data_IF_351288111397
#
_entry.id   IF_351288111397
#
_cell.length_a   1.000
_cell.length_b   1.000
_cell.length_c   1.000
_cell.angle_alpha   90.00
_cell.angle_beta   90.00
_cell.angle_gamma   90.00
#
_symmetry.space_group_name_H-M   'P 1'
#
loop_
_entity.id
_entity.type
_entity.pdbx_description
1 polymer ?
#
# COMPACT_ATOMS: atom_id res chain seq x y z
N UNK A 1 -2.84 -0.88 9.42
CA UNK A 1 -1.19 -0.52 9.39
C UNK A 1 -0.76 -1.85 8.56
N UNK A 2 0.43 -1.73 7.84
CA UNK A 2 1.02 -2.93 6.85
C UNK A 2 2.53 -2.30 7.71
N UNK A 3 3.09 -4.00 7.96
CA UNK A 3 4.33 -4.00 8.28
C UNK A 3 5.26 -5.27 7.56
N UNK A 4 6.28 -4.79 6.85
CA UNK A 4 6.53 -5.80 5.76
C UNK A 4 5.62 -6.76 4.75
N UNK A 5 4.86 -5.84 4.51
CA UNK A 5 3.70 -6.09 3.82
C UNK A 5 2.71 -6.51 4.35
N UNK A 6 2.57 -7.02 4.88
CA UNK A 6 1.62 -7.93 6.58
C UNK A 6 0.90 -6.71 6.52
N UNK A 7 -0.54 -7.10 6.63
CA UNK A 7 -1.51 -6.18 7.03
C UNK A 7 -1.84 -6.21 8.94
N UNK A 8 -2.14 -5.28 8.97
CA UNK A 8 -2.68 -5.48 10.17
C UNK A 8 -4.11 -4.49 10.79
N UNK A 9 -4.85 -4.94 11.71
CA UNK A 9 -5.84 -4.09 11.80
C UNK A 9 -6.53 -4.13 13.45
N UNK A 10 -6.49 -3.17 13.76
CA UNK A 10 -6.46 -2.72 15.48
C UNK A 10 -5.98 -3.71 16.15
N UNK A 11 -3.97 -3.54 15.91
CA UNK A 11 -3.14 -4.17 16.34
C UNK A 11 -2.99 -5.80 16.27
N UNK A 12 -3.76 -6.42 15.48
CA UNK A 12 -3.86 -8.10 14.98
C UNK A 12 -3.48 -8.09 13.94
N UNK A 13 -2.58 -8.90 13.37
CA UNK A 13 -2.38 -9.29 11.86
C UNK A 13 -3.24 -9.85 11.09
N UNK A 14 -3.54 -9.64 10.22
CA UNK A 14 -4.72 -10.17 9.30
C UNK A 14 -4.34 -11.38 8.29
N UNK A 15 -4.93 -12.54 7.94
CA UNK A 15 -4.62 -13.90 7.45
C UNK A 15 -5.11 -13.18 6.50
N UNK A 16 -3.83 -13.41 5.35
CA UNK A 16 -3.51 -13.24 3.90
C UNK A 16 -4.78 -13.75 2.98
N UNK A 17 -5.80 -13.44 2.54
CA UNK A 17 -6.55 -14.09 1.45
C UNK A 17 -5.68 -14.73 0.16
N UNK A 18 -6.67 -15.82 0.02
CA UNK A 18 -5.85 -16.88 -1.58
C UNK A 18 -5.71 -16.07 -2.34
N UNK A 19 -4.84 -16.01 -3.47
CA UNK A 19 -4.65 -14.82 -4.13
C UNK A 19 -3.53 -13.85 -3.90
N UNK A 20 -3.65 -13.12 -2.91
CA UNK A 20 -2.26 -12.41 -3.05
C UNK A 20 -1.10 -12.32 -3.41
N UNK A 21 -0.77 -11.32 -4.12
CA UNK A 21 0.48 -11.30 -4.96
C UNK A 21 0.92 -9.98 -4.59
N UNK A 22 2.36 -10.37 -4.36
CA UNK A 22 3.99 -9.17 -4.29
C UNK A 22 4.99 -9.89 -5.09
N UNK A 23 5.39 -8.54 -5.81
CA UNK A 23 6.48 -8.41 -6.41
C UNK A 23 7.55 -9.19 -5.30
N UNK A 24 8.52 -10.05 -6.51
CA UNK A 24 9.44 -11.20 -5.92
C UNK A 24 10.48 -10.80 -6.35
N UNK A 25 11.95 -10.61 -6.06
CA UNK A 25 12.86 -11.18 -7.18
C UNK A 25 13.88 -12.27 -7.52
N UNK A 26 13.72 -13.18 -8.53
CA UNK A 26 14.13 -14.00 -8.70
C UNK A 26 15.58 -13.88 -9.26
N UNK A 27 16.65 -15.11 -8.64
CA UNK A 27 18.21 -14.79 -9.26
C UNK A 27 18.23 -16.68 -9.69
N UNK A 28 18.41 -16.77 -10.77
CA UNK A 28 18.81 -17.47 -11.96
C UNK A 28 20.37 -18.08 -12.21
N UNK A 29 20.58 -19.19 -12.16
CA UNK A 29 21.92 -19.45 -12.94
C UNK A 29 21.78 -19.51 -14.71
N UNK A 30 20.81 -19.54 -14.90
CA UNK A 30 20.34 -19.57 -16.58
C UNK A 30 19.06 -19.34 -16.82
N UNK A 31 18.64 -18.94 -18.06
CA UNK A 31 17.43 -18.09 -17.96
C UNK A 31 16.05 -18.83 -18.07
N UNK A 32 15.21 -18.74 -17.33
CA UNK A 32 14.11 -19.51 -17.16
C UNK A 32 13.28 -19.68 -18.77
N UNK A 33 12.99 -20.73 -18.98
CA UNK A 33 12.20 -21.07 -20.57
C UNK A 33 10.85 -20.79 -20.33
N UNK A 34 9.94 -19.94 -21.54
CA UNK A 34 9.11 -19.67 -21.09
C UNK A 34 8.10 -21.01 -21.33
N UNK A 35 8.02 -22.29 -21.43
CA UNK A 35 7.62 -23.41 -20.64
C UNK A 35 7.34 -23.54 -19.57
N UNK A 36 8.62 -23.31 -18.96
CA UNK A 36 8.46 -23.03 -17.37
C UNK A 36 7.80 -22.25 -16.81
N UNK A 37 7.65 -20.87 -17.37
CA UNK A 37 6.80 -19.76 -16.88
C UNK A 37 5.14 -19.80 -17.37
N UNK A 38 5.46 -20.37 -18.27
CA UNK A 38 3.99 -21.10 -18.75
C UNK A 38 3.21 -22.02 -18.03
N UNK A 39 3.92 -23.08 -17.44
CA UNK A 39 3.34 -24.14 -16.47
C UNK A 39 2.70 -23.46 -15.34
N UNK A 40 3.53 -22.54 -14.74
CA UNK A 40 3.60 -21.75 -13.42
C UNK A 40 2.58 -20.86 -13.95
N UNK A 41 1.92 -20.55 -15.07
CA UNK A 41 0.91 -19.21 -15.02
C UNK A 41 1.32 -18.00 -14.95
N UNK A 42 2.95 -18.14 -15.06
CA UNK A 42 3.64 -16.75 -14.85
C UNK A 42 3.33 -16.02 -16.31
N UNK A 43 2.58 -14.67 -16.18
CA UNK A 43 2.29 -13.67 -17.12
C UNK A 43 3.04 -12.23 -16.97
N UNK A 44 3.20 -12.23 -15.84
CA UNK A 44 3.90 -10.43 -15.43
C UNK A 44 5.34 -10.71 -14.96
N UNK A 45 6.28 -10.58 -15.57
CA UNK A 45 7.31 -10.76 -15.31
C UNK A 45 8.24 -9.62 -16.11
N UNK A 46 9.54 -8.57 -15.88
CA UNK A 46 10.46 -8.35 -15.96
C UNK A 46 11.71 -9.10 -15.82
N UNK A 47 13.00 -9.29 -16.61
CA UNK A 47 14.51 -9.60 -16.33
C UNK A 47 14.94 -9.55 -17.89
N UNK A 48 16.24 -9.98 -17.56
CA UNK A 48 17.91 -10.24 -18.44
C UNK A 48 18.05 -11.98 -18.26
N UNK A 49 17.47 -12.52 -18.00
CA UNK A 49 18.28 -13.82 -18.06
C UNK A 49 19.27 -14.45 -16.67
N UNK A 50 19.79 -13.53 -15.60
CA UNK A 50 19.98 -13.74 -14.41
C UNK A 50 19.20 -13.08 -13.05
N UNK A 51 18.06 -12.70 -13.33
CA UNK A 51 17.23 -12.02 -12.79
C UNK A 51 16.16 -11.35 -12.98
N UNK A 52 14.75 -11.32 -12.64
CA UNK A 52 13.77 -11.19 -12.86
C UNK A 52 12.99 -10.80 -11.90
N UNK A 53 12.55 -9.62 -11.85
CA UNK A 53 11.23 -9.07 -11.29
C UNK A 53 9.64 -9.81 -11.52
N UNK A 54 8.95 -10.20 -10.63
CA UNK A 54 7.94 -11.10 -11.04
C UNK A 54 6.51 -10.57 -9.90
N UNK A 55 5.34 -10.57 -10.06
CA UNK A 55 4.40 -10.93 -9.70
C UNK A 55 4.22 -12.46 -9.25
N UNK A 56 3.86 -12.59 -7.90
CA UNK A 56 3.73 -14.34 -7.88
C UNK A 56 2.96 -14.19 -6.38
N UNK A 57 2.21 -15.04 -6.17
CA UNK A 57 1.21 -15.76 -4.93
C UNK A 57 2.16 -16.53 -4.40
N UNK A 58 2.70 -16.41 -3.02
CA UNK A 58 3.57 -17.26 -1.75
C UNK A 58 3.93 -18.97 -2.78
N UNK A 59 2.62 -19.53 -2.84
CA UNK A 59 2.52 -20.76 -3.64
C UNK A 59 3.21 -20.93 -5.03
N UNK A 60 3.20 -20.02 -5.96
CA UNK A 60 3.88 -19.61 -6.74
C UNK A 60 5.17 -19.26 -6.83
N UNK A 61 5.45 -18.71 -5.63
CA UNK A 61 7.17 -18.49 -5.19
C UNK A 61 7.47 -19.77 -5.05
N UNK A 62 7.06 -20.49 -4.24
CA UNK A 62 7.67 -21.93 -4.01
C UNK A 62 7.87 -22.55 -4.98
N UNK A 63 6.76 -22.87 -5.91
CA UNK A 63 7.24 -23.42 -7.19
C UNK A 63 8.15 -22.93 -8.22
N UNK A 64 8.30 -21.57 -7.75
CA UNK A 64 9.59 -21.13 -9.00
C UNK A 64 11.17 -20.75 -7.88
N UNK A 65 10.98 -21.12 -6.88
CA UNK A 65 12.15 -21.68 -5.88
C UNK A 65 12.57 -23.29 -5.81
N UNK A 66 11.44 -24.16 -6.16
CA UNK A 66 11.71 -25.47 -6.49
C UNK A 66 12.48 -26.03 -8.54
N UNK A 67 12.74 -24.63 -9.14
CA UNK A 67 13.00 -24.73 -10.71
C UNK A 67 14.40 -24.95 -9.87
N UNK A 68 15.25 -25.96 -10.71
CA UNK A 68 17.09 -26.24 -10.75
C UNK A 68 18.22 -25.55 -11.01
N UNK A 69 17.28 -24.46 -11.84
CA UNK A 69 18.23 -23.05 -12.21
C UNK A 69 18.31 -21.90 -11.22
N UNK A 70 17.24 -22.03 -10.41
CA UNK A 70 16.45 -20.83 -9.27
C UNK A 70 17.68 -20.55 -8.37
N UNK A 71 18.80 -19.53 -7.87
CA UNK A 71 19.44 -19.44 -6.74
C UNK A 71 18.43 -18.63 -5.84
N UNK A 72 17.87 -17.68 -5.54
CA UNK A 72 16.93 -17.46 -4.68
C UNK A 72 16.29 -16.51 -5.29
N UNK A 73 14.74 -16.99 -4.15
CA UNK A 73 13.46 -16.25 -4.57
C UNK A 73 13.43 -15.51 -3.15
N UNK A 74 13.29 -14.15 -2.89
CA UNK A 74 12.92 -13.10 -2.11
C UNK A 74 11.91 -12.49 -2.75
N UNK A 75 10.91 -12.26 -1.56
CA UNK A 75 9.91 -11.08 -1.56
C UNK A 75 10.81 -9.30 -1.82
N UNK A 76 10.46 -8.63 -2.92
CA UNK A 76 11.02 -7.13 -2.71
C UNK A 76 9.82 -6.37 -1.79
N UNK A 77 10.95 -5.45 -1.14
CA UNK A 77 10.57 -4.86 -0.10
C UNK A 77 10.64 -3.16 -0.54
N UNK A 78 9.48 -2.40 -0.41
CA UNK A 78 9.42 -0.78 -0.75
C UNK A 78 10.29 -0.33 -0.18
N UNK A 79 11.16 0.42 -0.19
CA UNK A 79 11.18 1.62 0.64
C UNK A 79 10.59 2.81 0.69
N UNK A 80 10.52 3.48 1.50
CA UNK A 80 9.67 4.96 1.83
C UNK A 80 9.76 6.00 0.58
N UNK A 81 8.53 6.21 0.00
CA UNK A 81 8.84 7.37 -1.33
C UNK A 81 7.76 8.34 -1.13
N UNK A 82 7.49 8.71 -2.01
CA UNK A 82 6.57 10.18 -2.06
C UNK A 82 5.66 9.80 -2.68
N UNK A 83 5.06 8.68 -3.64
CA UNK A 83 4.02 8.47 -4.54
C UNK A 83 3.22 7.57 -3.58
N UNK A 84 3.14 7.13 -2.11
CA UNK A 84 2.78 6.55 -1.49
C UNK A 84 1.60 8.12 -0.78
N UNK A 85 0.46 7.66 -0.39
CA UNK A 85 0.08 8.59 0.60
C UNK A 85 -0.23 8.62 2.40
N UNK A 86 0.08 9.58 2.48
CA UNK A 86 -0.13 11.00 2.45
C UNK A 86 1.37 11.37 1.12
N UNK A 87 0.61 11.54 -0.22
CA UNK A 87 1.97 12.32 -1.01
C UNK A 87 2.82 13.42 0.07
N UNK A 88 4.27 13.29 -0.13
CA UNK A 88 4.88 14.70 0.33
C UNK A 88 4.42 15.19 1.91
N UNK A 89 4.12 14.14 2.75
CA UNK A 89 3.76 14.68 4.23
C UNK A 89 4.75 13.28 4.70
N UNK A 90 5.01 13.93 6.10
CA UNK A 90 5.89 12.61 7.14
C UNK A 90 4.87 12.48 8.22
N UNK A 91 5.54 11.26 8.70
CA UNK A 91 6.64 10.19 8.13
C UNK A 91 5.99 9.57 6.70
N UNK A 92 7.49 9.73 6.29
CA UNK A 92 6.75 8.29 4.98
C UNK A 92 6.74 7.19 4.89
N UNK A 93 5.78 6.99 4.40
CA UNK A 93 5.43 5.50 3.72
C UNK A 93 6.21 4.56 2.57
N UNK A 94 5.94 3.39 2.99
CA UNK A 94 6.29 2.80 1.45
C UNK A 94 5.01 1.92 1.37
N UNK A 95 4.91 1.08 -0.01
CA UNK A 95 3.66 0.26 0.29
C UNK A 95 3.83 -1.11 1.01
N UNK A 96 4.63 -1.34 1.35
CA UNK A 96 5.06 -2.19 2.37
C UNK A 96 5.03 -2.03 4.24
N UNK A 97 5.37 -0.91 4.47
CA UNK A 97 5.48 -0.36 5.35
C UNK A 97 4.84 0.72 6.14
N UNK A 98 3.38 0.95 6.14
CA UNK A 98 2.48 2.00 6.28
C UNK A 98 1.52 2.03 7.31
N UNK A 99 1.57 2.93 7.37
CA UNK A 99 0.86 3.67 8.93
C UNK A 99 1.50 3.53 10.02
N UNK A 100 1.11 3.59 11.44
CA UNK A 100 -0.94 3.34 11.09
C UNK A 100 -1.51 4.30 10.61
N UNK A 101 -2.84 3.98 9.81
CA UNK A 101 -3.54 4.81 9.77
C UNK A 101 -5.25 4.75 10.08
N UNK A 102 -5.77 5.45 10.90
CA UNK A 102 -7.56 5.62 11.32
C UNK A 102 -8.23 5.95 10.31
N UNK A 103 -9.36 4.89 9.95
CA UNK A 103 -10.16 5.03 9.17
C UNK A 103 -11.28 5.62 9.72
N UNK A 104 -11.84 6.76 9.54
CA UNK A 104 -13.21 7.14 10.00
C UNK A 104 -14.27 6.80 9.57
N UNK A 105 -15.05 6.45 10.37
CA UNK A 105 -16.91 6.28 10.30
C UNK A 105 -17.68 7.36 10.56
N UNK A 106 -18.61 7.73 10.00
CA UNK A 106 -19.74 8.40 10.45
C UNK A 106 -19.80 8.83 11.82
N UNK A 107 -20.15 9.86 12.08
CA UNK A 107 -20.19 10.60 13.04
C UNK A 107 -19.00 10.47 14.32
N UNK A 108 -18.01 9.63 13.90
CA UNK A 108 -16.38 10.15 14.44
C UNK A 108 -16.25 11.18 14.06
N UNK A 109 -15.64 11.80 15.90
CA UNK A 109 -14.58 12.90 15.81
C UNK A 109 -12.96 12.56 15.89
N UNK A 110 -12.87 13.77 14.80
CA UNK A 110 -10.92 13.52 15.06
C UNK A 110 -10.66 15.06 15.26
N UNK A 111 -9.71 15.28 16.81
CA UNK A 111 -9.02 16.45 16.55
C UNK A 111 -8.42 16.27 15.72
N UNK A 112 -7.95 17.95 14.84
CA UNK A 112 -7.43 18.30 13.66
C UNK A 112 -5.50 18.73 13.70
N UNK A 113 -4.68 18.37 13.63
CA UNK A 113 -3.44 19.02 13.85
C UNK A 113 -2.93 18.94 12.96
N UNK A 114 -1.32 19.90 12.72
CA UNK A 114 -0.77 19.90 11.33
C UNK A 114 -0.39 18.50 10.99
N UNK A 115 0.31 17.93 11.81
CA UNK A 115 0.34 16.22 11.63
C UNK A 115 -0.39 15.49 10.45
N UNK A 116 -1.72 15.52 11.48
CA UNK A 116 -2.86 14.39 10.83
C UNK A 116 -4.07 15.10 9.86
N UNK A 117 -3.29 16.11 9.34
CA UNK A 117 -4.09 17.18 8.68
C UNK A 117 -4.04 16.41 7.52
N UNK A 118 -2.44 16.23 6.69
CA UNK A 118 -2.79 15.48 5.24
C UNK A 118 -3.38 14.03 5.28
N UNK A 119 -3.45 13.14 6.45
CA UNK A 119 -4.62 12.24 5.71
C UNK A 119 -5.63 12.41 6.05
N UNK A 120 -6.99 13.69 6.09
CA UNK A 120 -8.01 13.89 6.61
C UNK A 120 -8.63 15.20 5.31
N UNK A 121 -7.65 15.82 4.78
CA UNK A 121 -7.46 17.13 4.28
C UNK A 121 -8.52 16.43 2.93
N UNK A 122 -8.18 15.51 2.21
CA UNK A 122 -8.50 15.04 0.84
C UNK A 122 -10.07 14.50 1.33
N UNK A 123 -10.64 14.16 2.20
CA UNK A 123 -12.01 13.58 3.20
C UNK A 123 -12.66 15.02 2.88
N UNK A 124 -11.81 15.83 3.92
CA UNK A 124 -12.86 17.23 4.60
C UNK A 124 -13.09 17.97 3.09
N UNK A 125 -12.10 18.12 2.35
CA UNK A 125 -12.43 19.35 1.05
C UNK A 125 -12.86 18.33 -0.16
N UNK A 126 -12.92 16.96 -0.73
CA UNK A 126 -13.20 16.17 -1.72
C UNK A 126 -14.35 15.71 -1.35
N UNK A 127 -14.60 15.12 -0.71
CA UNK A 127 -15.40 14.42 -0.35
C UNK A 127 -16.96 14.83 0.52
N UNK A 128 -16.42 15.58 1.32
CA UNK A 128 -17.09 15.84 2.21
C UNK A 128 -17.42 17.71 1.54
N UNK A 129 -17.05 17.72 0.76
CA UNK A 129 -17.11 19.19 0.25
C UNK A 129 -17.32 20.45 0.83
N UNK A 130 -15.90 20.41 2.45
CA UNK A 130 -15.68 21.77 2.62
C UNK A 130 -14.70 22.23 2.40
N UNK A 131 -14.57 24.05 2.50
CA UNK A 131 -13.47 24.75 2.48
C UNK A 131 -12.16 24.52 3.76
N UNK A 132 -11.31 24.16 3.04
CA UNK A 132 -9.67 23.98 4.19
C UNK A 132 -9.22 24.92 3.65
N UNK A 133 -8.67 25.84 5.03
CA UNK A 133 -7.56 26.40 5.08
C UNK A 133 -7.08 26.06 5.81
N UNK A 134 -5.16 26.34 5.49
CA UNK A 134 -4.46 26.55 6.79
C UNK A 134 -3.80 28.01 6.96
N UNK A 135 -4.12 28.92 8.00
CA UNK A 135 -4.00 30.41 8.30
C UNK A 135 -3.20 30.83 9.76
N UNK A 136 -1.34 31.08 9.19
CA UNK A 136 -1.20 31.09 10.78
C UNK A 136 -0.40 30.11 11.85
N UNK A 137 -0.39 28.72 10.87
CA UNK A 137 -0.71 27.79 12.14
C UNK A 137 -2.15 26.79 12.70
N UNK A 138 -2.90 27.91 12.42
CA UNK A 138 -5.06 27.66 12.70
C UNK A 138 -5.25 26.26 11.43
N UNK A 139 -6.04 25.74 11.67
CA UNK A 139 -6.88 25.40 10.78
C UNK A 139 -7.93 25.74 10.73
N UNK A 140 -9.05 26.20 9.16
CA UNK A 140 -10.35 27.04 8.98
C UNK A 140 -10.80 25.84 8.12
N UNK A 141 -12.11 25.44 8.89
CA UNK A 141 -13.15 24.79 7.61
C UNK A 141 -14.37 26.15 7.59
N UNK A 142 -14.48 26.18 6.57
CA UNK A 142 -15.92 27.12 5.83
C UNK A 142 -15.85 28.29 6.65
N UNK A 143 -14.50 28.98 6.59
CA UNK A 143 -13.97 30.37 7.54
C UNK A 143 -14.32 30.38 8.53
N UNK A 144 -14.68 29.17 9.42
CA UNK A 144 -14.21 29.04 10.93
C UNK A 144 -13.26 28.31 11.12
N UNK A 145 -12.38 29.05 12.83
CA UNK A 145 -11.52 28.03 13.29
C UNK A 145 -11.84 26.71 14.01
N UNK A 146 -11.29 25.70 13.41
CA UNK A 146 -11.76 24.42 14.02
C UNK A 146 -10.70 23.43 14.29
N UNK A 147 -10.52 22.71 15.56
CA UNK A 147 -9.77 22.32 16.34
C UNK A 147 -10.53 20.57 16.26
N UNK A 148 -11.69 21.00 15.87
CA UNK A 148 -11.82 18.86 15.33
C UNK A 148 -12.41 19.21 14.13
N UNK A 149 -12.85 17.47 13.37
CA UNK A 149 -13.68 17.60 12.32
C UNK A 149 -14.67 16.25 12.69
N UNK A 150 -15.85 16.22 12.46
CA UNK A 150 -17.11 14.93 12.63
C UNK A 150 -17.16 14.98 11.36
N UNK A 151 -16.62 13.56 10.93
CA UNK A 151 -16.95 12.85 10.00
C UNK A 151 -18.79 12.39 9.41
N UNK A 152 -18.97 12.95 8.08
CA UNK A 152 -20.82 12.87 7.66
C UNK A 152 -20.45 11.45 7.14
N UNK A 153 -19.85 10.81 6.54
CA UNK A 153 -19.95 9.36 5.87
C UNK A 153 -18.54 8.39 6.82
N UNK A 154 -19.08 7.16 6.33
CA UNK A 154 -18.18 5.94 6.41
C UNK A 154 -16.88 5.93 5.00
N UNK A 155 -16.19 5.56 5.35
CA UNK A 155 -14.72 5.36 5.02
C UNK A 155 -14.28 3.72 4.55
N UNK A 156 -13.47 3.58 3.92
CA UNK A 156 -13.24 2.24 3.85
C UNK A 156 -11.40 2.36 2.74
N UNK A 157 -10.98 1.24 3.75
CA UNK A 157 -9.64 1.41 3.22
C UNK A 157 -9.33 0.34 2.09
N UNK A 158 -9.41 0.15 1.16
CA UNK A 158 -9.27 -0.84 0.01
C UNK A 158 -7.75 -0.96 -0.83
N UNK A 159 -7.13 -2.11 -0.30
CA UNK A 159 -6.05 -2.91 -1.05
C UNK A 159 -6.47 -4.03 -2.32
N UNK A 160 -5.70 -3.56 -3.19
CA UNK A 160 -5.83 -4.76 -4.52
C UNK A 160 -4.98 -5.79 -4.08
N UNK A 161 -5.28 -7.34 -4.42
CA UNK A 161 -4.80 -8.62 -4.25
C UNK A 161 -3.31 -8.65 -4.78
N UNK A 162 -2.95 -7.84 -6.11
CA UNK A 162 -1.75 -7.37 -6.70
C UNK A 162 -1.11 -6.73 -6.09
N UNK A 163 -0.29 -6.84 -4.76
CA UNK A 163 -0.42 -5.78 -3.54
C UNK A 163 1.10 -4.67 -4.15
N UNK A 164 1.94 -5.23 -5.34
CA UNK A 164 2.38 -4.56 -5.92
C UNK A 164 2.19 -3.77 -7.22
N UNK A 165 1.03 -3.99 -7.79
CA UNK A 165 0.84 -3.61 -8.89
C UNK A 165 -0.56 -2.98 -9.14
N UNK A 166 -1.32 -2.21 -7.89
CA UNK A 166 -2.56 -1.62 -7.67
C UNK A 166 -2.74 -0.75 -7.59
N UNK A 167 -3.17 0.67 -8.63
CA UNK A 167 -3.54 1.48 -7.70
C UNK A 167 -4.69 2.02 -6.75
N UNK A 168 -5.19 1.51 -5.62
CA UNK A 168 -5.62 1.34 -4.22
C UNK A 168 -5.44 2.63 -3.62
N UNK A 169 -5.88 2.54 -2.48
CA UNK A 169 -6.07 3.38 -1.21
C UNK A 169 -4.75 3.91 -0.72
N UNK A 170 -3.53 3.02 -1.06
CA UNK A 170 -2.55 3.91 -1.06
C UNK A 170 -1.43 4.81 -1.61
N UNK A 171 -2.30 5.20 -2.60
CA UNK A 171 -2.15 6.24 -3.95
C UNK A 171 -3.14 7.54 -3.99
#
# INVERSE_FOLDING_TARGET
EVRDGQVWVNGSPQEPFPGIQYQYVVQVTSPLTQYALDNLGITEYTGNGSMYYMFLTDEAAEKVRALGNVLSVRRYIYTPNTDVFPQWAEPRWSQDNYGPIWIPQKGATVQLTAENLPLYRRIIETYEGHELEERDGRINIDGAEAGSYTFGMDYYWMMGDNRHNSADSRF
#
